data_IF_604117208458
#
_entry.id   IF_604117208458
#
_cell.length_a   1.000
_cell.length_b   1.000
_cell.length_c   1.000
_cell.angle_alpha   90.00
_cell.angle_beta   90.00
_cell.angle_gamma   90.00
#
_symmetry.space_group_name_H-M   'P 1'
#
loop_
_entity.id
_entity.type
_entity.pdbx_description
1 polymer ?
#
# COMPACT_ATOMS: atom_id res chain seq x y z
N UNK A 1 1.81 -8.97 19.28
CA UNK A 1 1.47 -9.00 17.99
C UNK A 1 1.45 -10.86 17.84
N UNK A 2 0.52 -11.50 16.55
CA UNK A 2 1.04 -12.63 16.61
C UNK A 2 1.84 -13.20 15.53
N UNK A 3 2.55 -14.64 15.35
CA UNK A 3 3.76 -14.82 15.06
C UNK A 3 3.27 -14.52 13.44
N UNK A 4 2.27 -14.34 12.79
CA UNK A 4 1.88 -14.25 11.56
C UNK A 4 2.47 -13.34 11.30
N UNK A 5 2.20 -11.83 11.78
CA UNK A 5 2.87 -10.74 11.13
C UNK A 5 4.34 -10.74 10.93
N UNK A 6 4.97 -11.36 11.88
CA UNK A 6 6.04 -11.32 11.64
C UNK A 6 6.88 -12.25 10.58
N UNK A 7 6.11 -12.89 10.34
CA UNK A 7 6.20 -13.89 8.77
C UNK A 7 5.48 -12.42 7.77
N UNK A 8 4.96 -12.59 7.56
CA UNK A 8 4.42 -10.94 6.66
C UNK A 8 5.17 -10.18 6.48
N UNK A 9 5.88 -9.59 7.44
CA UNK A 9 6.89 -8.46 7.24
C UNK A 9 8.26 -8.80 6.47
N UNK A 10 8.77 -10.06 7.10
CA UNK A 10 9.81 -10.85 7.04
C UNK A 10 9.81 -10.78 4.57
N UNK A 11 8.51 -11.65 4.71
CA UNK A 11 7.82 -11.53 3.37
C UNK A 11 8.55 -10.23 2.27
N UNK A 12 7.47 -9.28 2.94
CA UNK A 12 7.41 -8.01 2.33
C UNK A 12 8.87 -6.97 2.36
N UNK A 13 9.42 -7.70 3.29
CA UNK A 13 10.99 -6.88 3.49
C UNK A 13 11.56 -7.17 2.46
N UNK A 14 11.52 -8.86 2.26
CA UNK A 14 12.38 -9.37 0.83
C UNK A 14 12.04 -9.44 -0.65
N UNK A 15 10.54 -8.67 -0.66
CA UNK A 15 9.93 -7.72 -1.93
C UNK A 15 10.54 -6.58 -2.02
N UNK A 16 10.55 -5.40 -1.14
CA UNK A 16 11.47 -4.06 -0.62
C UNK A 16 12.57 -4.28 -1.48
N UNK A 17 13.17 -5.31 -1.17
CA UNK A 17 14.73 -5.48 -1.69
C UNK A 17 14.84 -5.29 -3.34
N UNK A 18 13.60 -6.24 -3.87
CA UNK A 18 13.87 -6.41 -5.01
C UNK A 18 12.79 -4.76 -6.10
N UNK A 19 12.45 -4.02 -5.31
CA UNK A 19 12.36 -3.18 -5.60
C UNK A 19 13.66 -1.78 -5.43
N UNK A 20 14.40 -1.99 -4.72
CA UNK A 20 15.47 -1.20 -4.07
C UNK A 20 16.47 -2.09 -5.67
N UNK A 21 16.50 -2.86 -6.44
CA UNK A 21 17.45 -3.81 -7.60
C UNK A 21 17.08 -2.95 -8.41
N UNK A 22 15.70 -2.31 -8.61
CA UNK A 22 15.55 -1.24 -9.83
C UNK A 22 16.76 -0.90 -10.85
N UNK A 23 16.20 -1.80 -12.27
CA UNK A 23 17.29 -1.46 -13.52
C UNK A 23 16.23 -0.44 -14.33
N UNK A 24 17.06 0.56 -15.26
CA UNK A 24 16.57 1.61 -15.76
C UNK A 24 15.76 0.60 -17.10
N UNK A 25 15.72 -0.26 -17.32
CA UNK A 25 14.64 -0.88 -18.13
C UNK A 25 13.21 -1.28 -16.66
N UNK A 26 12.54 -0.88 -16.69
CA UNK A 26 11.42 -0.84 -16.31
C UNK A 26 9.85 -1.34 -16.71
N UNK A 27 9.67 -1.41 -18.03
CA UNK A 27 8.74 -2.55 -18.92
C UNK A 27 7.87 -1.84 -18.66
N UNK A 28 7.13 0.08 -18.77
CA UNK A 28 6.22 0.34 -18.21
C UNK A 28 4.97 0.01 -18.96
N UNK A 29 3.86 -0.82 -18.78
CA UNK A 29 2.61 -0.77 -19.65
C UNK A 29 1.69 0.53 -18.60
N UNK A 30 0.78 1.09 -19.52
CA UNK A 30 0.15 1.91 -19.26
C UNK A 30 -1.54 1.62 -19.24
N UNK A 31 -1.86 1.47 -17.77
CA UNK A 31 -3.37 0.77 -17.54
C UNK A 31 -4.56 2.00 -18.28
N UNK A 32 -5.51 1.25 -18.18
CA UNK A 32 -7.28 2.73 -18.44
C UNK A 32 -6.69 3.51 -17.87
N UNK A 33 -6.53 4.86 -18.21
CA UNK A 33 -6.60 6.16 -17.41
C UNK A 33 -5.36 6.99 -17.51
N UNK A 34 -4.69 8.10 -17.77
CA UNK A 34 -3.44 8.59 -18.12
C UNK A 34 -2.96 8.66 -17.13
N UNK A 35 -1.93 8.48 -17.12
CA UNK A 35 -0.87 7.81 -15.72
C UNK A 35 -0.72 6.90 -14.61
N UNK A 36 -2.09 5.80 -15.09
CA UNK A 36 -2.10 4.67 -14.56
C UNK A 36 -1.26 3.52 -14.70
N UNK A 37 0.12 3.41 -13.81
CA UNK A 37 1.65 2.56 -15.01
C UNK A 37 1.23 1.15 -13.91
N UNK A 38 1.94 0.17 -14.85
CA UNK A 38 1.87 -0.99 -14.28
C UNK A 38 3.86 -1.23 -14.87
N UNK A 39 4.15 -1.63 -13.93
CA UNK A 39 5.91 -2.45 -14.43
C UNK A 39 6.04 -3.80 -14.39
N UNK A 40 7.04 -4.43 -14.63
CA UNK A 40 6.72 -5.75 -14.65
C UNK A 40 7.63 -6.08 -13.06
N UNK A 41 7.86 -5.03 -12.39
CA UNK A 41 8.51 -4.75 -10.85
C UNK A 41 6.75 -5.43 -10.14
N UNK A 42 6.12 -4.52 -10.17
CA UNK A 42 4.57 -4.59 -10.02
C UNK A 42 3.76 -6.31 -10.21
N UNK A 43 4.17 -6.53 -11.47
CA UNK A 43 3.75 -8.38 -11.53
C UNK A 43 4.14 -9.24 -10.78
N UNK A 44 6.03 -8.94 -10.90
CA UNK A 44 7.03 -9.76 -10.29
C UNK A 44 6.65 -9.98 -8.63
N UNK A 45 6.34 -8.82 -7.59
CA UNK A 45 6.38 -8.89 -6.60
C UNK A 45 5.42 -9.06 -6.26
N UNK A 46 4.03 -9.11 -6.98
CA UNK A 46 2.94 -9.04 -6.71
C UNK A 46 2.90 -11.21 -6.60
N UNK A 47 3.28 -11.33 -7.76
CA UNK A 47 3.67 -13.11 -7.67
C UNK A 47 4.08 -14.02 -6.65
N UNK A 48 5.64 -12.60 -5.92
CA UNK A 48 6.39 -13.40 -4.77
C UNK A 48 5.53 -13.70 -3.48
N UNK A 49 4.73 -12.33 -3.48
CA UNK A 49 3.97 -12.30 -2.18
C UNK A 49 2.91 -13.33 -2.12
N UNK A 50 2.47 -12.96 -3.76
CA UNK A 50 0.73 -14.64 -3.40
C UNK A 50 1.37 -15.65 -3.38
N UNK A 51 2.91 -16.18 -4.04
CA UNK A 51 3.27 -17.28 -3.73
C UNK A 51 3.67 -17.55 -2.07
N UNK A 52 4.34 -16.56 -1.22
CA UNK A 52 4.77 -16.84 -0.18
C UNK A 52 3.88 -16.93 0.61
N UNK A 53 2.66 -15.62 1.16
CA UNK A 53 1.57 -15.62 1.59
C UNK A 53 0.22 -16.58 1.81
N UNK A 54 0.06 -17.37 0.60
CA UNK A 54 -0.21 -18.59 0.67
C UNK A 54 0.06 -19.68 1.03
N UNK A 55 1.61 -19.45 1.08
CA UNK A 55 2.19 -20.54 1.69
C UNK A 55 1.72 -20.51 3.19
N UNK A 56 1.50 -19.05 4.13
CA UNK A 56 1.42 -19.38 5.02
C UNK A 56 -0.21 -19.82 5.89
N UNK A 57 -1.30 -19.61 4.74
CA UNK A 57 -2.31 -19.79 5.06
C UNK A 57 -3.12 -19.93 3.53
N UNK A 58 -2.99 -21.49 3.53
CA UNK A 58 -3.00 -21.57 2.20
C UNK A 58 -4.84 -22.32 1.81
N UNK A 59 -5.62 -21.51 2.84
CA UNK A 59 -7.18 -21.19 2.89
C UNK A 59 -7.51 -20.06 2.72
N UNK A 60 -6.60 -19.05 2.74
CA UNK A 60 -6.62 -17.41 2.45
C UNK A 60 -7.02 -17.40 0.83
N UNK A 61 -7.90 -16.47 0.37
CA UNK A 61 -8.22 -15.54 -0.81
C UNK A 61 -7.10 -14.36 -1.11
N UNK A 62 -6.54 -14.18 -2.40
CA UNK A 62 -5.54 -13.30 -2.71
C UNK A 62 -6.37 -11.96 -3.51
N UNK A 63 -6.34 -11.19 -3.00
CA UNK A 63 -6.76 -9.83 -3.67
C UNK A 63 -5.23 -9.16 -4.00
N UNK A 64 -5.19 -9.25 -5.19
CA UNK A 64 -3.49 -8.07 -6.24
C UNK A 64 -4.37 -6.95 -6.99
N UNK A 65 -3.53 -5.83 -6.62
CA UNK A 65 -3.89 -5.05 -7.52
C UNK A 65 -3.84 -4.98 -9.24
N UNK A 66 -2.71 -6.03 -9.68
CA UNK A 66 -2.27 -6.46 -10.78
C UNK A 66 -2.67 -7.70 -10.88
N UNK A 67 -3.79 -7.49 -12.36
CA UNK A 67 -4.69 -8.63 -12.91
C UNK A 67 -5.78 -8.93 -12.67
N UNK A 68 -6.70 -9.37 -13.68
CA UNK A 68 -7.91 -9.83 -13.56
C UNK A 68 -8.63 -11.04 -12.94
N UNK A 69 -7.72 -11.77 -12.23
CA UNK A 69 -7.97 -12.63 -11.25
C UNK A 69 -9.51 -12.31 -10.43
N UNK A 70 -10.03 -13.64 -10.14
CA UNK A 70 -11.23 -13.51 -9.41
C UNK A 70 -10.72 -12.70 -8.22
N UNK A 71 -10.64 -11.91 -7.99
CA UNK A 71 -10.42 -10.97 -6.77
C UNK A 71 -11.23 -11.16 -5.74
N UNK A 72 -11.85 -12.33 -5.07
CA UNK A 72 -12.99 -12.02 -3.74
C UNK A 72 -12.37 -11.79 -2.70
N UNK A 73 -13.18 -10.86 -1.56
CA UNK A 73 -13.04 -11.25 -0.19
C UNK A 73 -14.06 -11.96 -0.10
N UNK A 74 -13.46 -12.90 1.12
CA UNK A 74 -14.46 -14.01 1.72
C UNK A 74 -14.90 -13.01 2.90
N UNK A 75 -16.22 -13.56 3.15
CA UNK A 75 -16.87 -13.12 4.29
C UNK A 75 -16.55 -13.91 5.03
N UNK A 76 -16.06 -15.18 5.22
CA UNK A 76 -15.59 -15.55 6.32
C UNK A 76 -14.36 -16.80 6.44
N UNK A 77 -13.36 -17.00 6.80
CA UNK A 77 -11.62 -16.73 6.71
C UNK A 77 -11.10 -15.77 6.58
N UNK A 78 -9.91 -16.08 5.69
CA UNK A 78 -8.98 -15.18 5.69
C UNK A 78 -8.44 -14.79 3.76
N UNK A 79 -8.25 -13.52 3.88
CA UNK A 79 -8.40 -12.59 2.46
C UNK A 79 -7.34 -11.97 2.48
N UNK A 80 -6.04 -12.06 1.85
CA UNK A 80 -4.83 -10.95 1.87
C UNK A 80 -5.03 -10.14 0.90
N UNK A 81 -5.08 -8.56 0.56
CA UNK A 81 -5.42 -7.87 -0.13
C UNK A 81 -3.31 -6.89 0.06
N UNK A 82 -3.38 -7.06 -1.36
CA UNK A 82 -1.90 -6.31 -1.66
C UNK A 82 -2.09 -5.64 -2.65
N UNK A 83 -1.24 -4.41 -2.25
CA UNK A 83 -0.81 -3.90 -3.89
C UNK A 83 0.99 -3.86 -3.63
N UNK A 84 1.07 -4.17 -4.70
CA UNK A 84 2.50 -4.54 -5.09
C UNK A 84 3.84 -3.41 -5.09
N UNK A 85 3.51 -2.19 -5.60
CA UNK A 85 3.99 -1.08 -5.24
C UNK A 85 3.05 0.08 -5.46
N UNK A 86 2.54 0.39 -4.44
CA UNK A 86 1.76 1.76 -4.13
C UNK A 86 2.44 3.23 -4.30
N UNK A 87 1.94 3.75 -5.85
CA UNK A 87 2.99 4.88 -5.78
C UNK A 87 3.65 4.28 -7.54
N UNK A 88 3.19 3.05 -8.20
CA UNK A 88 4.29 2.95 -9.31
C UNK A 88 4.38 4.16 -9.88
N UNK A 89 3.58 5.50 -10.26
CA UNK A 89 4.15 6.88 -11.06
C UNK A 89 5.58 7.02 -10.51
N UNK A 90 5.89 7.39 -8.94
CA UNK A 90 6.84 7.88 -8.11
C UNK A 90 8.04 6.74 -8.40
N UNK A 91 7.94 5.43 -8.24
CA UNK A 91 8.30 4.52 -8.46
C UNK A 91 9.26 4.62 -10.24
N UNK A 92 8.53 4.47 -11.05
CA UNK A 92 9.02 4.88 -12.59
C UNK A 92 9.96 6.01 -12.61
N UNK A 93 9.77 6.98 -11.89
CA UNK A 93 10.51 8.53 -11.50
C UNK A 93 11.44 8.28 -10.60
N UNK A 94 11.90 7.43 -9.98
CA UNK A 94 12.64 7.43 -8.56
C UNK A 94 12.63 8.17 -7.65
N UNK A 95 11.04 8.74 -7.50
CA UNK A 95 11.15 9.48 -6.29
C UNK A 95 11.17 9.21 -4.63
N UNK A 96 11.35 8.02 -5.01
CA UNK A 96 11.86 6.99 -3.81
C UNK A 96 10.32 7.30 -2.54
N UNK A 97 9.18 7.50 -3.17
CA UNK A 97 8.17 7.65 -2.73
C UNK A 97 6.97 6.63 -3.14
N UNK A 98 7.60 5.16 -2.60
CA UNK A 98 6.52 3.89 -2.88
C UNK A 98 6.96 3.07 -1.54
N UNK A 99 5.95 1.99 -1.56
CA UNK A 99 5.22 1.21 -0.55
C UNK A 99 5.29 0.00 -0.98
N UNK A 100 5.02 -1.06 -0.32
CA UNK A 100 4.29 -2.39 -0.39
C UNK A 100 3.14 -2.23 0.63
N UNK A 101 2.60 -2.20 0.31
CA UNK A 101 1.11 -2.33 1.08
C UNK A 101 0.56 -3.63 0.81
N UNK A 102 0.11 -4.65 2.32
CA UNK A 102 -0.15 -5.94 2.83
C UNK A 102 -1.36 -5.67 3.55
N UNK A 103 -2.79 -6.00 3.34
CA UNK A 103 -3.23 -6.42 4.61
C UNK A 103 -3.70 -8.13 4.70
N UNK A 104 -4.40 -8.10 6.15
CA UNK A 104 -4.70 -9.65 5.92
C UNK A 104 -6.22 -9.05 6.97
N UNK A 105 -6.94 -9.12 5.89
CA UNK A 105 -8.29 -9.60 6.70
C UNK A 105 -8.97 -10.83 6.92
N UNK A 106 -10.21 -10.67 8.52
CA UNK A 106 -10.15 -12.01 8.86
C UNK A 106 -11.45 -12.11 8.98
N UNK A 107 -12.76 -12.49 8.22
CA UNK A 107 -14.02 -12.57 8.20
C UNK A 107 -14.27 -11.14 7.39
N UNK A 108 -13.85 -10.56 6.43
CA UNK A 108 -13.86 -9.11 5.40
C UNK A 108 -13.61 -8.25 6.67
N UNK A 109 -13.07 -8.19 7.97
CA UNK A 109 -12.42 -7.27 9.09
C UNK A 109 -10.76 -7.45 8.64
N UNK A 110 -10.31 -5.89 8.66
CA UNK A 110 -9.06 -5.80 8.67
C UNK A 110 -8.41 -6.28 9.95
N UNK A 111 -7.22 -7.10 9.63
CA UNK A 111 -6.70 -8.17 11.02
C UNK A 111 -5.45 -7.73 11.29
N UNK A 112 -4.67 -7.44 10.35
CA UNK A 112 -2.95 -7.00 10.16
C UNK A 112 -2.90 -6.64 9.03
N UNK A 113 -2.17 -5.59 9.06
CA UNK A 113 -1.34 -4.66 8.31
C UNK A 113 0.21 -4.25 8.28
N UNK A 114 0.96 -4.72 7.07
CA UNK A 114 1.92 -4.80 6.85
C UNK A 114 2.25 -3.33 5.70
N UNK A 115 3.19 -2.53 5.78
CA UNK A 115 3.42 -1.12 5.10
C UNK A 115 4.69 -0.98 4.66
N UNK A 116 5.55 -1.20 4.04
CA UNK A 116 7.00 -1.04 3.82
C UNK A 116 7.49 0.08 2.99
N UNK A 117 8.17 1.05 3.10
CA UNK A 117 9.03 2.30 2.56
C UNK A 117 10.10 1.35 2.08
N UNK A 118 10.80 0.79 1.29
CA UNK A 118 12.45 0.32 0.92
C UNK A 118 13.38 1.36 1.29
N UNK A 119 12.91 2.61 0.62
CA UNK A 119 14.09 3.75 0.57
C UNK A 119 14.38 3.87 1.43
N UNK A 120 13.30 4.22 2.19
CA UNK A 120 13.78 4.92 3.81
C UNK A 120 13.81 4.01 5.21
N UNK A 121 13.63 2.60 4.35
CA UNK A 121 13.38 1.81 5.88
C UNK A 121 12.06 1.78 6.67
N UNK A 122 11.04 2.29 6.25
CA UNK A 122 10.02 2.28 7.54
C UNK A 122 8.91 1.17 7.31
N UNK A 123 8.96 0.50 7.99
CA UNK A 123 8.25 -1.08 8.07
C UNK A 123 7.23 -0.13 9.28
N UNK A 124 6.15 -0.05 8.50
CA UNK A 124 4.24 0.05 9.93
C UNK A 124 3.79 -1.74 9.68
N UNK A 125 3.84 -1.68 10.90
CA UNK A 125 3.07 -3.14 11.34
C UNK A 125 2.00 -2.28 11.90
N UNK A 126 0.74 -3.19 11.94
CA UNK A 126 -0.95 -2.76 12.52
C UNK A 126 -0.94 -4.02 13.06
N UNK A 127 -2.05 -4.41 14.41
CA UNK A 127 -2.64 -5.72 14.39
C UNK A 127 -4.07 -4.82 15.00
N UNK A 128 -5.03 -5.69 14.70
CA UNK A 128 -6.53 -5.17 15.65
C UNK A 128 -6.56 -5.95 16.43
N UNK A 129 -6.69 -4.82 17.61
CA UNK A 129 -6.58 -4.61 19.45
C UNK A 129 -5.13 -4.46 19.93
N UNK A 130 -3.96 -4.53 19.10
CA UNK A 130 -2.36 -4.82 19.22
C UNK A 130 -1.95 -2.99 19.07
N UNK A 131 -2.65 -2.14 18.44
CA UNK A 131 -1.96 -1.28 18.34
C UNK A 131 -0.78 -0.92 16.92
N UNK A 132 -0.45 -0.27 16.37
CA UNK A 132 0.67 0.24 15.44
C UNK A 132 1.85 0.93 16.01
N UNK A 133 2.60 0.13 14.65
CA UNK A 133 4.02 0.23 14.95
C UNK A 133 5.39 1.04 13.73
N UNK A 134 6.34 1.36 14.06
CA UNK A 134 7.08 1.82 13.01
C UNK A 134 8.57 1.24 13.38
N UNK A 135 9.26 0.22 12.46
CA UNK A 135 10.00 0.18 12.84
C UNK A 135 10.44 -0.44 14.50
N UNK A 136 9.00 -1.92 14.71
CA UNK A 136 8.67 -1.78 16.21
C UNK A 136 8.94 -0.99 17.36
N UNK A 137 8.51 0.31 16.90
CA UNK A 137 8.23 0.76 18.02
C UNK A 137 6.77 1.31 17.87
N UNK A 138 5.94 1.28 19.15
CA UNK A 138 4.87 1.81 19.29
C UNK A 138 4.51 3.19 18.76
N UNK A 139 3.59 3.60 17.92
CA UNK A 139 3.10 4.59 17.23
C UNK A 139 1.42 4.98 17.60
N UNK A 140 1.63 6.40 17.79
CA UNK A 140 0.25 6.44 18.08
C UNK A 140 -0.03 7.84 17.35
N UNK A 141 -1.61 8.21 16.74
CA UNK A 141 -1.83 9.22 16.31
C UNK A 141 -1.89 10.76 17.06
N UNK A 142 -1.51 11.49 16.48
CA UNK A 142 -0.99 13.07 17.16
C UNK A 142 -2.50 13.28 17.78
N UNK A 143 -2.45 14.21 18.60
CA UNK A 143 -3.80 14.72 19.44
C UNK A 143 -4.27 16.30 18.74
N UNK A 144 -3.29 16.71 18.12
CA UNK A 144 -3.11 17.88 17.20
C UNK A 144 -4.59 17.94 16.81
N UNK A 145 -5.39 19.17 17.03
CA UNK A 145 -6.59 19.68 16.04
C UNK A 145 -6.05 19.85 14.58
N UNK A 146 -7.88 19.83 13.70
CA UNK A 146 -7.17 20.47 12.31
C UNK A 146 -6.72 21.37 12.04
N UNK A 147 -6.91 22.44 12.58
CA UNK A 147 -6.15 24.04 12.68
C UNK A 147 -4.68 24.00 13.23
N UNK A 148 -3.94 22.87 13.50
CA UNK A 148 -2.58 22.99 13.83
C UNK A 148 -2.02 22.07 13.21
N UNK A 149 -2.40 21.20 12.42
CA UNK A 149 -1.70 20.21 11.73
C UNK A 149 -1.46 20.44 10.53
N UNK A 150 -0.77 19.45 9.98
CA UNK A 150 -0.20 19.38 8.58
C UNK A 150 -1.29 17.94 7.90
N UNK A 151 -1.90 18.56 6.87
CA UNK A 151 -2.59 17.79 5.75
C UNK A 151 -1.97 17.75 4.97
N UNK A 152 -1.98 16.07 4.27
CA UNK A 152 -1.19 15.53 2.77
C UNK A 152 -2.68 15.21 2.37
N UNK A 153 -2.47 15.82 1.24
CA UNK A 153 -4.08 15.33 0.69
C UNK A 153 -3.48 14.77 -0.96
N UNK A 154 -3.82 13.55 -1.53
CA UNK A 154 -3.85 13.40 -2.34
C UNK A 154 -4.89 13.26 -3.13
N UNK A 155 -5.17 13.63 -4.38
CA UNK A 155 -6.36 13.74 -5.51
C UNK A 155 -5.56 12.19 -6.52
N UNK A 156 -7.07 11.80 -6.96
CA UNK A 156 -7.10 10.82 -7.93
C UNK A 156 -7.11 11.50 -9.54
N UNK A 157 -5.45 11.80 -10.26
CA UNK A 157 -6.14 12.06 -11.37
C UNK A 157 -6.54 11.30 -12.57
N UNK A 158 -6.90 10.09 -11.89
CA UNK A 158 -7.42 9.08 -13.10
C UNK A 158 -8.80 9.30 -13.01
N UNK A 159 -9.63 10.24 -12.08
CA UNK A 159 -11.15 10.25 -12.31
C UNK A 159 -11.44 12.06 -11.93
N UNK A 160 -12.13 12.46 -13.01
CA UNK A 160 -12.34 14.17 -13.04
C UNK A 160 -13.23 14.84 -11.61
N UNK A 161 -14.08 13.77 -11.61
CA UNK A 161 -15.13 13.93 -10.38
C UNK A 161 -14.34 13.86 -9.36
N UNK A 162 -13.74 12.92 -8.95
CA UNK A 162 -12.74 12.74 -7.58
C UNK A 162 -11.59 14.07 -7.48
N UNK A 163 -11.23 14.65 -8.50
CA UNK A 163 -10.52 15.56 -8.44
C UNK A 163 -10.94 17.04 -8.37
N UNK A 164 -12.40 17.05 -8.90
CA UNK A 164 -12.85 18.19 -8.66
C UNK A 164 -13.70 18.22 -7.38
N UNK A 165 -13.93 17.82 -6.93
CA UNK A 165 -14.57 17.41 -5.34
C UNK A 165 -13.37 17.85 -4.55
N UNK A 166 -12.36 17.10 -4.46
CA UNK A 166 -11.23 17.11 -3.81
C UNK A 166 -10.73 18.70 -4.26
N UNK A 167 -10.63 19.22 -4.83
CA UNK A 167 -9.77 20.63 -5.28
C UNK A 167 -11.68 21.84 -3.87
N UNK A 168 -12.57 21.09 -4.59
CA UNK A 168 -13.72 22.00 -3.96
C UNK A 168 -13.25 21.78 -2.41
N UNK A 169 -13.40 20.73 -2.11
CA UNK A 169 -12.99 20.49 -0.80
C UNK A 169 -11.93 21.19 0.28
N UNK A 170 -10.73 21.30 -0.31
CA UNK A 170 -9.39 22.51 -0.40
C UNK A 170 -9.85 23.84 -0.56
N UNK A 171 -10.69 24.10 -1.16
CA UNK A 171 -10.91 25.60 -1.02
C UNK A 171 -12.25 26.12 -0.36
N UNK A 172 -12.96 24.61 0.25
CA UNK A 172 -14.20 25.18 1.09
C UNK A 172 -13.01 25.14 2.59
N UNK A 173 -12.19 24.47 3.14
CA UNK A 173 -10.99 24.36 3.88
C UNK A 173 -9.92 25.89 4.28
N UNK A 174 -10.32 26.65 5.61
CA UNK A 174 -9.26 27.28 5.58
C UNK A 174 -8.02 26.59 5.76
N UNK A 175 -7.33 25.78 5.18
CA UNK A 175 -6.22 24.86 5.28
C UNK A 175 -5.20 24.94 4.86
N UNK A 176 -4.09 24.95 4.84
CA UNK A 176 -2.60 25.44 4.37
C UNK A 176 -2.66 23.87 4.02
N UNK A 177 -2.56 23.46 2.19
CA UNK A 177 -2.66 22.46 1.83
C UNK A 177 -0.86 22.70 1.31
N UNK A 178 -0.50 21.66 1.63
CA UNK A 178 0.66 20.85 0.59
C UNK A 178 0.52 20.07 -0.08
N UNK A 179 0.98 19.69 -1.70
CA UNK A 179 0.81 19.13 -2.51
C UNK A 179 1.42 18.12 -2.66
N UNK A 180 1.53 16.81 -2.56
CA UNK A 180 2.30 15.79 -3.18
C UNK A 180 1.54 15.08 -4.25
N UNK A 181 2.17 15.41 -5.42
CA UNK A 181 1.52 14.30 -6.59
C UNK A 181 2.75 13.21 -7.23
#
# INVERSE_FOLDING_TARGET
>A
MDDIIYKIESIVRECGHIMLSRYDDLDIEEKEGIGNLVTKYDKLIQNRLKDELLKLIPTASFFGEEGKEENKILENGYTFIVDPIDGTFNFTRDMKLSAISVALLKDSIPYISVCFNPYINEMYLAQKDKGAYLNNKKIVVSDKKLASGLLLFGSSPYNEELHNKSFELLNSSSILAFFIS
#
